data_IF_188493336325
#
_entry.id   IF_188493336325
#
_cell.length_a   1.000
_cell.length_b   1.000
_cell.length_c   1.000
_cell.angle_alpha   90.00
_cell.angle_beta   90.00
_cell.angle_gamma   90.00
#
_symmetry.space_group_name_H-M   'P 1'
#
loop_
_entity.id
_entity.type
_entity.pdbx_description
1 polymer ?
#
# COMPACT_ATOMS: atom_id res chain seq x y z
N UNK A 1 -1.83 -14.51 6.65
CA UNK A 1 -2.59 -14.42 5.08
C UNK A 1 -2.91 -15.79 4.94
N UNK A 2 -3.51 -16.26 3.72
CA UNK A 2 -4.15 -17.59 3.35
C UNK A 2 -2.65 -18.38 3.13
N UNK A 3 -1.46 -18.20 3.70
CA UNK A 3 -0.39 -18.90 2.94
C UNK A 3 0.74 -19.04 3.85
N UNK A 4 0.39 -18.80 5.35
CA UNK A 4 0.66 -18.50 6.78
C UNK A 4 2.13 -17.71 6.84
N UNK A 5 2.15 -17.28 6.28
CA UNK A 5 4.09 -16.39 5.51
C UNK A 5 3.99 -15.58 7.01
N UNK A 6 5.53 -15.88 7.50
CA UNK A 6 5.62 -15.32 8.48
C UNK A 6 5.60 -13.62 8.41
N UNK A 7 5.00 -13.04 9.25
CA UNK A 7 4.54 -11.56 9.17
C UNK A 7 5.55 -10.92 10.35
N UNK A 8 6.00 -9.92 10.06
CA UNK A 8 6.43 -8.57 10.92
C UNK A 8 6.12 -8.77 12.61
N UNK A 9 6.33 -8.95 13.52
CA UNK A 9 5.49 -9.06 14.61
C UNK A 9 5.43 -7.41 14.92
N UNK A 10 4.55 -6.56 15.38
CA UNK A 10 3.96 -5.03 16.20
C UNK A 10 4.58 -5.12 17.55
N UNK A 11 4.10 -6.56 18.06
CA UNK A 11 4.35 -5.98 19.55
C UNK A 11 5.52 -6.90 19.90
N UNK A 12 6.52 -6.09 20.68
CA UNK A 12 8.08 -6.15 21.26
C UNK A 12 8.45 -5.81 22.42
N UNK A 13 8.97 -6.50 23.14
CA UNK A 13 9.41 -5.77 24.51
C UNK A 13 10.28 -4.10 24.11
N UNK A 14 9.68 -3.26 24.79
CA UNK A 14 10.37 -2.20 24.85
C UNK A 14 11.56 -1.78 25.85
N UNK A 15 12.26 -2.80 26.55
CA UNK A 15 13.52 -3.29 27.29
C UNK A 15 13.65 -4.63 27.85
N UNK A 16 14.88 -4.51 28.56
CA UNK A 16 15.40 -6.02 28.33
C UNK A 16 14.09 -7.24 28.81
N UNK A 17 13.98 -8.74 29.02
CA UNK A 17 13.40 -9.44 29.85
C UNK A 17 14.42 -10.25 30.25
N UNK A 18 14.33 -9.82 31.44
CA UNK A 18 15.56 -10.86 32.31
C UNK A 18 14.42 -12.17 32.78
N UNK A 19 14.86 -13.37 32.40
CA UNK A 19 14.63 -14.70 32.73
C UNK A 19 15.20 -15.04 34.16
N UNK A 20 14.92 -15.23 34.97
CA UNK A 20 15.84 -16.57 35.98
C UNK A 20 15.38 -17.61 35.80
N UNK A 21 16.30 -18.59 35.69
CA UNK A 21 16.62 -20.06 35.25
C UNK A 21 16.57 -21.03 36.43
N UNK A 22 17.14 -20.18 37.41
CA UNK A 22 17.71 -20.74 38.96
C UNK A 22 16.78 -20.53 40.10
N UNK A 23 15.40 -20.41 40.21
CA UNK A 23 14.62 -20.96 41.23
C UNK A 23 14.19 -22.23 41.61
N UNK A 24 14.82 -22.15 42.63
CA UNK A 24 14.49 -23.63 43.56
C UNK A 24 12.94 -23.91 44.01
N UNK A 25 12.15 -23.23 43.85
CA UNK A 25 10.79 -23.09 43.83
C UNK A 25 9.92 -22.23 43.06
N UNK A 26 8.37 -23.12 42.70
CA UNK A 26 7.93 -22.53 41.58
C UNK A 26 7.26 -21.23 42.05
N UNK A 27 8.16 -20.39 41.35
CA UNK A 27 7.43 -18.65 41.23
C UNK A 27 6.69 -18.23 39.85
N UNK A 28 5.63 -17.48 40.17
CA UNK A 28 4.54 -17.58 39.49
C UNK A 28 4.81 -15.79 39.10
N UNK A 29 5.44 -15.41 38.41
CA UNK A 29 5.59 -14.07 37.88
C UNK A 29 4.91 -13.98 36.55
N UNK A 30 3.75 -14.41 36.05
CA UNK A 30 3.30 -14.41 35.35
C UNK A 30 2.65 -13.17 35.11
N UNK A 31 3.00 -11.73 34.21
CA UNK A 31 2.05 -10.74 34.15
C UNK A 31 0.82 -10.64 32.88
N UNK A 32 -0.50 -10.66 32.90
CA UNK A 32 -1.21 -10.26 31.60
C UNK A 32 -0.43 -9.36 30.78
N UNK A 33 -0.34 -10.07 29.47
CA UNK A 33 -0.31 -9.34 28.29
C UNK A 33 -1.36 -8.43 27.94
N UNK A 34 -1.64 -7.46 28.59
CA UNK A 34 -2.80 -6.90 28.65
C UNK A 34 -2.64 -5.93 27.24
N UNK A 35 -3.22 -5.97 26.20
CA UNK A 35 -3.16 -5.19 25.56
C UNK A 35 -4.27 -3.86 25.83
N UNK A 36 -3.54 -2.73 25.31
CA UNK A 36 -3.70 -1.36 26.11
C UNK A 36 -4.77 -1.11 24.42
N UNK A 37 -6.18 -1.08 24.14
CA UNK A 37 -6.57 -0.18 23.44
C UNK A 37 -5.94 1.17 22.42
N UNK A 38 -5.59 0.73 21.76
CA UNK A 38 -4.57 2.10 21.12
C UNK A 38 -5.13 2.68 19.94
N UNK A 39 -4.96 4.04 20.14
CA UNK A 39 -5.84 5.12 19.33
C UNK A 39 -5.08 4.40 17.69
N UNK A 40 -6.75 4.57 16.76
CA UNK A 40 -6.08 3.79 15.37
C UNK A 40 -5.01 4.80 15.28
N UNK A 41 -4.27 3.57 14.56
CA UNK A 41 -3.30 4.45 13.65
C UNK A 41 -3.32 5.16 12.71
N UNK A 42 -2.25 6.20 12.75
CA UNK A 42 -2.84 7.20 11.10
C UNK A 42 -1.90 6.61 9.78
N UNK A 43 -2.54 6.47 9.38
CA UNK A 43 -2.67 5.73 7.83
C UNK A 43 -1.33 7.01 7.26
N UNK A 44 -0.45 6.66 6.30
CA UNK A 44 0.17 7.51 5.26
C UNK A 44 -0.88 7.85 4.31
N UNK A 45 -1.08 9.02 3.63
CA UNK A 45 -1.37 9.13 2.48
C UNK A 45 -1.73 8.42 1.56
N UNK A 46 -2.87 7.99 0.80
CA UNK A 46 -2.98 7.44 -0.32
C UNK A 46 -2.80 8.07 -1.43
N UNK A 47 -1.62 7.87 -2.24
CA UNK A 47 -1.55 8.40 -3.15
C UNK A 47 -2.21 8.31 -4.68
N UNK A 48 -2.65 8.75 -5.07
CA UNK A 48 -3.53 8.66 -6.92
C UNK A 48 -2.47 9.30 -8.14
N UNK A 49 -1.99 8.38 -8.99
CA UNK A 49 -1.68 9.27 -10.26
C UNK A 49 -2.91 8.83 -11.14
N UNK A 50 -3.73 10.51 -10.85
CA UNK A 50 -4.49 10.80 -12.21
C UNK A 50 -4.18 11.59 -13.25
N UNK A 51 -3.16 11.90 -13.34
CA UNK A 51 -2.70 12.72 -14.69
C UNK A 51 -2.80 12.17 -15.55
N UNK A 52 -3.42 12.82 -16.71
CA UNK A 52 -4.07 12.42 -18.04
C UNK A 52 -2.51 12.36 -19.25
N UNK A 53 -2.10 13.03 -18.38
CA UNK A 53 -0.75 12.81 -19.25
C UNK A 53 0.13 11.99 -19.13
N UNK A 54 0.35 11.31 -18.13
CA UNK A 54 1.29 10.36 -17.62
C UNK A 54 1.52 9.08 -18.67
N UNK A 55 1.97 8.61 -18.99
CA UNK A 55 2.10 7.23 -20.37
C UNK A 55 3.34 6.21 -19.48
N UNK A 56 4.13 6.83 -18.70
CA UNK A 56 5.50 5.99 -18.71
C UNK A 56 5.49 6.09 -16.87
N UNK A 57 5.28 4.93 -16.61
CA UNK A 57 5.51 4.68 -15.04
C UNK A 57 7.33 3.90 -14.53
N UNK A 58 8.05 4.43 -13.69
CA UNK A 58 9.18 3.87 -13.11
C UNK A 58 8.81 3.28 -12.10
N UNK A 59 8.84 1.87 -11.98
CA UNK A 59 8.95 0.76 -10.89
C UNK A 59 9.77 0.50 -10.75
N UNK A 60 10.20 0.37 -9.35
CA UNK A 60 11.16 -0.41 -8.25
C UNK A 60 10.51 -0.80 -7.02
N UNK A 61 11.42 -1.41 -6.03
CA UNK A 61 11.01 -2.10 -4.83
C UNK A 61 11.47 -0.90 -3.81
N UNK A 62 10.69 -1.31 -2.86
CA UNK A 62 10.92 -0.36 -1.62
C UNK A 62 10.46 -1.13 -0.15
N UNK A 63 10.82 -1.24 1.38
CA UNK A 63 10.03 -1.66 1.85
C UNK A 63 8.75 -0.97 2.66
N UNK A 64 7.81 -1.92 3.07
CA UNK A 64 6.52 -2.17 2.91
C UNK A 64 5.93 -1.09 3.89
N UNK A 65 6.40 -0.35 4.65
CA UNK A 65 6.28 0.63 5.64
C UNK A 65 5.18 0.54 6.76
N UNK A 66 5.63 -0.96 7.41
CA UNK A 66 4.99 -0.80 8.65
C UNK A 66 3.17 -0.88 8.59
N UNK A 67 2.97 -0.63 9.58
CA UNK A 67 1.20 -0.47 9.88
C UNK A 67 0.54 0.95 9.39
N UNK A 68 1.38 1.51 9.27
CA UNK A 68 1.17 2.90 8.49
C UNK A 68 1.11 2.95 6.94
N UNK A 69 2.11 2.45 6.36
CA UNK A 69 2.02 2.13 4.93
C UNK A 69 0.94 1.06 4.53
N UNK A 70 1.71 0.17 3.63
CA UNK A 70 1.17 -1.04 2.75
C UNK A 70 0.06 -1.60 3.64
N UNK A 71 -0.03 -2.19 4.59
CA UNK A 71 -0.81 -3.13 6.23
C UNK A 71 -2.13 -2.06 6.46
N UNK A 72 -1.74 -1.03 6.49
CA UNK A 72 -3.05 -0.05 7.17
C UNK A 72 -3.71 0.58 5.94
N UNK A 73 -2.38 0.38 4.84
CA UNK A 73 -3.32 1.38 3.20
C UNK A 73 -4.19 0.28 2.64
N UNK A 74 -3.62 -1.13 2.53
CA UNK A 74 -4.35 -2.19 1.83
C UNK A 74 -5.38 -3.35 2.32
N UNK A 75 -5.00 -3.22 3.83
CA UNK A 75 -5.43 -4.02 5.19
C UNK A 75 -5.24 -5.24 5.16
N UNK A 76 -4.22 -5.78 3.91
CA UNK A 76 -2.81 -6.83 4.03
C UNK A 76 -1.92 -6.93 4.14
N UNK A 77 -1.81 -7.93 5.11
CA UNK A 77 -0.08 -7.53 5.13
C UNK A 77 1.18 -7.76 4.27
N UNK A 78 1.92 -7.51 3.58
CA UNK A 78 2.91 -7.08 2.63
C UNK A 78 4.07 -8.55 3.17
N UNK A 79 4.95 -9.03 2.19
CA UNK A 79 5.88 -9.89 2.19
C UNK A 79 6.99 -8.84 2.58
N UNK A 80 7.21 -8.03 2.64
CA UNK A 80 7.96 -7.09 3.15
C UNK A 80 8.55 -5.77 2.49
N UNK A 81 8.51 -6.18 0.99
CA UNK A 81 8.65 -4.77 0.18
C UNK A 81 7.39 -4.83 -0.34
N UNK A 82 7.24 -3.74 -0.93
CA UNK A 82 6.09 -2.89 -2.02
C UNK A 82 6.80 -2.38 -3.01
N UNK A 83 5.86 -2.19 -4.26
CA UNK A 83 5.91 -1.38 -5.50
C UNK A 83 5.95 -0.14 -5.41
N UNK A 84 7.19 0.55 -5.84
CA UNK A 84 7.27 2.17 -5.66
C UNK A 84 7.26 2.13 -7.28
N UNK A 85 6.09 3.24 -7.54
CA UNK A 85 5.90 3.62 -8.93
C UNK A 85 5.72 5.13 -8.62
N UNK A 86 6.55 5.85 -9.80
CA UNK A 86 7.10 7.21 -9.70
C UNK A 86 7.44 7.75 -8.23
N UNK A 87 8.57 7.11 -7.60
CA UNK A 87 8.65 7.58 -6.16
C UNK A 87 7.91 7.64 -4.79
N UNK A 88 6.19 7.15 -5.19
CA UNK A 88 5.24 6.76 -4.40
C UNK A 88 5.03 5.32 -4.31
N UNK A 89 4.88 4.63 -2.58
CA UNK A 89 4.79 3.90 -2.34
C UNK A 89 3.28 2.99 -2.91
N UNK A 90 3.24 2.13 -3.48
CA UNK A 90 1.70 1.33 -3.78
C UNK A 90 0.50 2.73 -4.54
N UNK A 91 0.97 3.58 -4.95
CA UNK A 91 -0.57 4.55 -5.75
C UNK A 91 -1.08 3.96 -6.59
N UNK A 92 -2.34 4.18 -6.46
CA UNK A 92 -3.73 4.02 -7.31
C UNK A 92 -3.31 4.44 -8.50
N UNK A 93 -3.60 4.15 -9.76
CA UNK A 93 -2.87 4.29 -11.42
C UNK A 93 -4.47 4.48 -11.71
N UNK A 94 -4.63 5.75 -12.55
CA UNK A 94 -5.84 5.53 -13.43
C UNK A 94 -5.42 5.78 -14.85
N UNK A 95 -5.68 4.86 -16.00
CA UNK A 95 -5.29 4.39 -16.85
C UNK A 95 -6.44 4.72 -17.98
N UNK A 96 -6.23 5.42 -19.17
CA UNK A 96 -7.72 5.35 -19.64
C UNK A 96 -7.74 4.24 -20.75
N UNK A 97 -8.90 3.29 -21.22
CA UNK A 97 -8.57 2.69 -22.43
C UNK A 97 -8.61 3.14 -23.80
N UNK A 98 -7.77 2.54 -24.40
CA UNK A 98 -7.25 2.41 -25.69
C UNK A 98 -5.92 3.30 -26.30
N UNK A 99 -5.39 3.36 -24.25
CA UNK A 99 -4.21 4.20 -24.80
C UNK A 99 -3.11 3.37 -24.31
N UNK A 100 -2.08 3.45 -24.62
CA UNK A 100 -1.17 2.73 -24.66
C UNK A 100 -0.28 3.24 -23.19
N UNK A 101 -0.05 2.43 -22.36
CA UNK A 101 1.23 2.72 -21.24
C UNK A 101 1.88 1.65 -20.91
N UNK A 102 3.63 2.72 -20.54
CA UNK A 102 4.71 1.55 -20.25
C UNK A 102 5.12 2.17 -19.01
N UNK A 103 5.58 0.83 -18.47
CA UNK A 103 6.45 0.25 -17.36
C UNK A 103 7.32 0.12 -17.47
N UNK A 104 8.36 0.93 -16.94
CA UNK A 104 9.29 0.75 -16.71
C UNK A 104 10.31 0.05 -15.22
N UNK A 105 10.23 -1.42 -15.41
CA UNK A 105 10.12 -1.76 -14.28
C UNK A 105 11.86 -2.42 -14.00
N UNK A 106 12.15 -2.49 -12.07
CA UNK A 106 13.22 -2.52 -11.82
C UNK A 106 13.24 -3.89 -10.72
N UNK A 107 12.60 -4.77 -10.88
CA UNK A 107 12.32 -5.99 -10.04
C UNK A 107 13.10 -7.15 -9.62
N UNK A 108 14.43 -6.93 -10.16
CA UNK A 108 15.39 -7.75 -10.15
C UNK A 108 15.39 -8.62 -11.54
N UNK A 109 16.27 -9.95 -11.79
CA UNK A 109 16.18 -10.49 -12.74
C UNK A 109 16.88 -11.58 -12.05
N UNK A 110 17.27 -11.51 -10.76
CA UNK A 110 17.72 -13.40 -10.67
C UNK A 110 16.58 -14.36 -9.86
N UNK A 111 16.16 -15.22 -10.80
CA UNK A 111 14.88 -16.10 -10.67
C UNK A 111 15.38 -17.23 -8.87
N UNK A 112 16.56 -17.13 -8.45
CA UNK A 112 17.27 -17.94 -7.72
C UNK A 112 17.46 -16.80 -6.03
N UNK A 113 16.56 -15.55 -6.47
CA UNK A 113 16.76 -14.51 -5.37
C UNK A 113 15.26 -14.25 -5.20
N UNK A 114 14.32 -15.13 -4.65
CA UNK A 114 12.45 -14.98 -4.40
C UNK A 114 12.54 -13.57 -3.47
N UNK A 115 13.78 -13.13 -3.03
CA UNK A 115 13.39 -11.99 -2.07
C UNK A 115 13.40 -11.11 -2.75
N UNK A 116 14.60 -10.65 -4.30
CA UNK A 116 14.70 -9.72 -4.80
C UNK A 116 14.37 -10.01 -6.56
N UNK A 117 13.67 -10.79 -6.36
CA UNK A 117 12.73 -11.23 -8.08
C UNK A 117 11.55 -11.25 -8.32
N UNK A 118 11.38 -10.17 -8.77
CA UNK A 118 9.63 -9.61 -8.84
C UNK A 118 9.42 -9.01 -9.97
N UNK A 119 9.22 -9.71 -10.90
CA UNK A 119 8.49 -9.07 -12.00
C UNK A 119 7.65 -8.63 -11.84
N UNK A 120 6.52 -7.26 -12.31
CA UNK A 120 5.85 -6.53 -12.21
C UNK A 120 4.63 -7.86 -13.34
N UNK A 121 3.58 -7.88 -12.75
CA UNK A 121 2.57 -8.53 -13.38
C UNK A 121 1.31 -7.55 -13.17
N UNK A 122 0.27 -7.90 -14.10
CA UNK A 122 -1.00 -7.09 -14.46
C UNK A 122 -2.11 -8.15 -14.35
N UNK A 123 -3.01 -8.31 -13.54
CA UNK A 123 -4.42 -9.57 -13.13
C UNK A 123 -5.03 -8.77 -12.37
N UNK A 124 -6.47 -9.42 -12.49
CA UNK A 124 -7.58 -9.10 -11.99
C UNK A 124 -7.63 -9.66 -9.98
N UNK A 125 -6.41 -10.69 -9.82
CA UNK A 125 -6.39 -10.78 -8.97
C UNK A 125 -5.51 -9.47 -7.78
N UNK A 126 -5.94 -9.27 -6.57
CA UNK A 126 -5.43 -8.01 -5.62
C UNK A 126 -4.77 -8.47 -4.99
N UNK A 127 -4.26 -9.96 -5.09
CA UNK A 127 -3.15 -10.65 -3.64
C UNK A 127 -1.74 -10.54 -4.63
N UNK A 128 -1.92 -10.91 -6.04
CA UNK A 128 -0.66 -11.21 -6.77
C UNK A 128 -0.01 -12.65 -6.28
N UNK A 129 1.70 -12.43 -6.19
CA UNK A 129 2.32 -13.89 -6.16
C UNK A 129 1.95 -14.95 -6.91
N UNK A 130 1.33 -14.77 -8.48
CA UNK A 130 0.92 -16.05 -8.93
C UNK A 130 1.72 -17.29 -8.97
N UNK A 131 2.81 -17.03 -9.11
CA UNK A 131 4.03 -18.43 -8.93
C UNK A 131 3.30 -19.00 -8.51
N UNK A 132 3.61 -18.28 -6.80
CA UNK A 132 3.22 -19.56 -5.93
C UNK A 132 1.68 -20.13 -5.28
N UNK A 133 0.97 -19.52 -6.16
CA UNK A 133 -0.51 -20.36 -6.15
C UNK A 133 -0.66 -21.53 -6.43
N UNK A 134 -1.33 -22.31 -6.19
CA UNK A 134 -1.58 -23.76 -6.68
C UNK A 134 -2.24 -23.66 -8.07
N UNK A 135 -2.57 -24.69 -9.00
CA UNK A 135 -2.40 -24.66 -10.49
C UNK A 135 -4.28 -24.35 -10.55
N UNK A 136 -4.83 -24.56 -9.69
CA UNK A 136 -6.50 -24.57 -9.41
C UNK A 136 -6.65 -22.89 -9.25
N UNK A 137 -5.88 -22.34 -8.47
CA UNK A 137 -5.69 -20.63 -8.09
C UNK A 137 -5.17 -19.85 -9.33
N UNK A 138 -4.01 -20.34 -9.92
CA UNK A 138 -3.59 -19.82 -10.89
C UNK A 138 -4.88 -19.77 -12.54
N UNK A 139 -5.25 -20.82 -12.16
CA UNK A 139 -7.05 -21.02 -13.11
C UNK A 139 -8.01 -19.92 -13.19
N UNK A 140 -8.47 -19.85 -12.09
CA UNK A 140 -8.69 -18.45 -11.96
C UNK A 140 -8.98 -17.24 -12.27
N UNK A 141 -7.41 -17.17 -11.99
CA UNK A 141 -7.08 -15.61 -12.33
C UNK A 141 -6.78 -15.37 -13.83
N UNK A 142 -6.89 -14.00 -14.27
CA UNK A 142 -7.01 -13.70 -15.46
C UNK A 142 -5.59 -12.71 -15.31
N UNK A 143 -4.65 -13.28 -16.30
CA UNK A 143 -3.83 -12.34 -16.23
C UNK A 143 -3.82 -11.81 -18.29
N UNK A 144 -3.35 -10.40 -17.31
CA UNK A 144 -3.11 -9.09 -18.49
C UNK A 144 -2.50 -8.65 -18.96
N UNK A 145 -0.99 -8.67 -17.99
CA UNK A 145 0.02 -8.31 -18.59
C UNK A 145 0.74 -8.87 -18.02
N UNK A 146 2.25 -8.75 -18.53
CA UNK A 146 3.35 -9.12 -17.92
C UNK A 146 4.14 -10.60 -17.72
N UNK A 147 3.02 -11.51 -18.29
CA UNK A 147 2.92 -13.00 -17.62
C UNK A 147 3.22 -13.67 -20.05
N UNK A 148 4.09 -14.62 -20.00
CA UNK A 148 3.54 -15.36 -21.07
C UNK A 148 3.18 -16.59 -20.75
N UNK A 149 2.80 -17.77 -21.48
CA UNK A 149 2.47 -19.04 -21.23
C UNK A 149 3.49 -19.25 -22.53
N UNK A 150 4.06 -20.46 -21.46
CA UNK A 150 5.03 -21.88 -22.70
C UNK A 150 3.94 -22.59 -23.03
N UNK A 151 4.84 -23.26 -24.12
CA UNK A 151 4.04 -24.05 -24.93
C UNK A 151 3.23 -25.64 -24.07
N UNK A 152 3.56 -25.77 -22.72
CA UNK A 152 3.15 -26.67 -21.78
C UNK A 152 2.23 -26.00 -20.62
N UNK A 153 2.17 -24.80 -21.11
CA UNK A 153 0.89 -24.10 -20.06
C UNK A 153 1.77 -23.74 -19.02
N UNK A 154 2.75 -23.59 -18.63
CA UNK A 154 3.34 -22.77 -17.43
C UNK A 154 3.80 -21.47 -17.75
N UNK A 155 3.62 -20.50 -16.65
CA UNK A 155 3.55 -19.08 -16.71
C UNK A 155 5.04 -18.79 -16.57
N UNK A 156 5.61 -17.96 -17.43
CA UNK A 156 6.85 -17.51 -17.87
C UNK A 156 6.54 -15.45 -17.26
N UNK A 157 6.89 -15.02 -16.10
CA UNK A 157 7.14 -13.41 -16.30
C UNK A 157 7.94 -13.12 -17.35
N UNK A 158 7.34 -11.94 -17.70
CA UNK A 158 8.10 -11.22 -19.34
C UNK A 158 9.10 -9.59 -18.78
N UNK A 159 8.23 -8.79 -17.76
CA UNK A 159 8.64 -7.88 -17.22
C UNK A 159 9.52 -8.13 -15.51
N UNK A 160 11.19 -8.28 -15.68
CA UNK A 160 11.45 -8.20 -14.38
C UNK A 160 12.38 -6.98 -14.34
N UNK A 161 13.38 -6.91 -14.95
CA UNK A 161 14.63 -5.79 -15.29
C UNK A 161 15.14 -6.45 -14.11
N UNK A 162 16.46 -4.76 -14.34
CA UNK A 162 17.40 -5.24 -13.34
C UNK A 162 17.02 -4.60 -12.13
N UNK A 163 17.80 -4.88 -11.00
CA UNK A 163 17.11 -4.30 -8.98
C UNK A 163 17.57 -3.08 -8.74
N UNK A 164 16.56 -2.59 -8.65
CA UNK A 164 16.21 -1.06 -8.01
C UNK A 164 15.31 -1.27 -6.86
N UNK A 165 16.28 -1.28 -5.62
CA UNK A 165 16.07 -1.27 -4.16
C UNK A 165 16.19 -0.15 -3.28
N UNK A 166 14.93 0.43 -3.02
CA UNK A 166 15.42 0.80 -1.56
C UNK A 166 15.55 0.52 -0.16
N UNK A 167 16.26 0.56 0.05
CA UNK A 167 16.75 -0.08 1.67
C UNK A 167 16.65 0.87 2.84
N UNK A 168 16.57 0.05 4.07
CA UNK A 168 17.27 0.71 5.16
C UNK A 168 18.54 1.03 5.55
N UNK A 169 18.63 1.73 5.78
CA UNK A 169 20.20 2.40 6.67
C UNK A 169 20.49 1.19 7.21
N UNK A 170 21.99 0.94 7.15
CA UNK A 170 22.58 -0.22 8.33
C UNK A 170 22.34 0.10 9.63
N UNK A 171 21.39 -0.85 10.53
CA UNK A 171 21.42 -0.53 11.41
C UNK A 171 20.21 -0.45 12.21
N UNK A 172 19.54 0.45 10.98
CA UNK A 172 17.75 0.93 10.97
C UNK A 172 17.19 -0.14 11.88
N UNK A 173 16.68 0.34 13.08
CA UNK A 173 15.04 -0.72 13.29
C UNK A 173 13.91 -0.08 12.71
N UNK A 174 13.55 -0.91 12.18
CA UNK A 174 12.18 -1.24 11.12
C UNK A 174 10.91 -0.97 12.12
N UNK A 175 10.97 -1.57 13.58
CA UNK A 175 10.03 -0.89 14.57
C UNK A 175 9.55 0.36 14.69
N UNK A 176 10.61 1.14 13.91
CA UNK A 176 10.47 3.06 13.99
C UNK A 176 9.50 2.79 12.87
N UNK A 177 9.39 2.68 11.89
CA UNK A 177 8.67 2.92 10.97
C UNK A 177 7.84 3.78 10.65
N UNK A 178 6.81 3.49 12.07
CA UNK A 178 5.94 3.96 11.88
C UNK A 178 6.17 5.26 12.87
N UNK A 179 7.29 5.63 13.45
CA UNK A 179 7.19 7.16 13.82
C UNK A 179 7.40 8.01 12.62
N UNK A 180 7.51 7.86 11.48
CA UNK A 180 7.46 8.63 10.51
C UNK A 180 6.17 9.39 9.80
N UNK A 181 6.08 10.57 10.32
CA UNK A 181 4.09 11.44 10.26
C UNK A 181 3.57 11.27 8.77
N UNK A 182 4.83 11.20 7.47
CA UNK A 182 4.49 10.92 6.19
C UNK A 182 5.32 9.79 5.36
N UNK A 183 4.76 9.08 4.12
CA UNK A 183 5.89 8.82 3.55
C UNK A 183 6.79 9.41 2.81
N UNK A 184 6.32 10.41 2.40
CA UNK A 184 7.99 11.46 2.01
C UNK A 184 8.54 11.31 3.09
N UNK A 185 8.46 11.49 4.16
CA UNK A 185 9.82 11.55 5.37
C UNK A 185 10.48 10.14 5.41
N UNK A 186 9.81 8.83 5.53
CA UNK A 186 10.01 7.38 5.52
C UNK A 186 11.24 7.02 3.84
N UNK A 187 10.41 7.61 3.07
CA UNK A 187 10.93 7.41 1.98
C UNK A 187 12.60 7.99 1.66
N UNK A 188 12.21 9.27 2.12
CA UNK A 188 13.33 9.80 2.23
C UNK A 188 14.80 9.83 3.22
N UNK A 189 14.34 8.77 4.18
CA UNK A 189 15.27 8.09 5.07
C UNK A 189 16.11 6.71 4.86
N UNK A 190 15.38 6.51 3.32
CA UNK A 190 16.25 5.32 2.56
C UNK A 190 17.09 5.23 1.94
N UNK A 191 18.11 4.56 1.58
CA UNK A 191 19.13 4.34 0.53
C UNK A 191 18.59 3.38 -0.85
N UNK A 192 19.11 4.35 -1.77
CA UNK A 192 17.67 3.80 -3.19
C UNK A 192 19.31 3.32 -3.97
N UNK A 193 19.38 1.90 -4.20
CA UNK A 193 20.47 1.24 -4.97
C UNK A 193 19.71 0.53 -6.23
N UNK A 194 20.44 1.34 -7.77
CA UNK A 194 19.74 0.78 -9.09
C UNK A 194 20.95 0.37 -9.39
N UNK A 195 20.88 -1.08 -9.67
CA UNK A 195 21.98 -1.52 -11.15
C UNK A 195 21.70 -0.65 -12.77
N UNK A 196 23.02 -0.26 -12.79
CA UNK A 196 23.29 0.60 -13.89
C UNK A 196 23.18 -0.47 -15.50
N UNK A 197 21.67 -0.68 -15.53
CA UNK A 197 21.00 -1.32 -16.49
C UNK A 197 19.81 -0.89 -17.05
N UNK A 198 19.21 -0.78 -18.53
CA UNK A 198 18.22 -0.61 -18.68
C UNK A 198 17.25 -0.92 -17.99
N UNK A 199 15.94 -0.39 -17.77
CA UNK A 199 14.86 -1.68 -17.08
C UNK A 199 14.12 -2.11 -18.02
N UNK A 200 13.20 -3.02 -17.75
CA UNK A 200 12.37 -4.38 -18.78
C UNK A 200 10.76 -3.07 -18.91
N UNK A 201 10.68 -3.16 -20.05
CA UNK A 201 9.59 -2.26 -20.83
C UNK A 201 8.92 -3.62 -20.61
N UNK A 202 6.90 -2.96 -19.77
CA UNK A 202 5.74 -3.76 -19.78
C UNK A 202 5.35 -2.57 -20.06
N UNK A 203 4.68 -2.63 -21.57
CA UNK A 203 4.12 -2.27 -22.38
C UNK A 203 2.40 -2.82 -22.85
N UNK A 204 1.51 -1.90 -22.18
CA UNK A 204 0.11 -2.36 -21.91
C UNK A 204 -0.87 -1.12 -22.83
N UNK A 205 -2.05 -1.78 -23.07
CA UNK A 205 -2.83 -1.32 -23.91
C UNK A 205 -4.33 -1.60 -23.18
N UNK A 206 -4.90 -1.04 -22.19
CA UNK A 206 -6.06 -1.44 -21.72
C UNK A 206 -7.38 -1.17 -22.64
N UNK A 207 -7.73 -2.28 -22.86
CA UNK A 207 -9.20 -2.51 -23.98
C UNK A 207 -10.54 -2.71 -23.38
N UNK A 208 -11.48 -3.00 -24.14
CA UNK A 208 -12.83 -3.06 -23.63
C UNK A 208 -13.00 -4.53 -22.58
N UNK A 209 -12.51 -5.29 -22.78
CA UNK A 209 -12.19 -6.67 -22.37
C UNK A 209 -11.78 -6.58 -21.09
N UNK A 210 -10.88 -5.82 -20.57
CA UNK A 210 -10.38 -5.15 -19.09
C UNK A 210 -11.59 -4.69 -18.22
N UNK A 211 -11.11 -5.39 -17.09
CA UNK A 211 -12.52 -4.76 -15.40
C UNK A 211 -11.94 -3.29 -15.42
N UNK A 212 -13.00 -2.73 -15.20
CA UNK A 212 -12.64 -1.40 -14.48
C UNK A 212 -11.41 -1.27 -13.11
N UNK A 213 -11.28 -2.28 -12.86
CA UNK A 213 -10.26 -2.31 -11.42
C UNK A 213 -9.30 -3.54 -12.05
N UNK A 214 -8.27 -3.49 -12.10
CA UNK A 214 -7.40 -3.99 -12.24
C UNK A 214 -5.44 -4.05 -11.03
N UNK A 215 -5.00 -5.24 -11.12
CA UNK A 215 -3.89 -5.29 -9.99
C UNK A 215 -2.69 -5.12 -10.81
N UNK A 216 -2.13 -4.37 -10.41
CA UNK A 216 -0.07 -4.12 -10.48
C UNK A 216 0.40 -5.27 -9.29
N UNK A 217 1.11 -6.22 -9.51
CA UNK A 217 1.54 -6.81 -8.07
C UNK A 217 2.89 -7.50 -8.62
N UNK A 218 3.68 -7.94 -7.72
CA UNK A 218 4.55 -8.92 -7.89
C UNK A 218 4.31 -10.49 -8.62
N UNK A 219 4.81 -10.95 -9.67
CA UNK A 219 4.82 -12.56 -10.04
C UNK A 219 5.53 -13.42 -8.76
N UNK A 220 6.19 -12.92 -8.25
CA UNK A 220 6.73 -14.01 -7.68
C UNK A 220 5.81 -13.95 -5.65
N UNK A 221 5.76 -12.99 -4.86
CA UNK A 221 5.12 -12.87 -3.93
C UNK A 221 3.81 -11.78 -3.64
N UNK A 222 2.90 -12.28 -3.13
CA UNK A 222 1.38 -11.60 -2.92
C UNK A 222 1.73 -10.09 -2.15
N UNK A 223 0.89 -9.68 -2.05
CA UNK A 223 0.35 -8.16 -1.56
C UNK A 223 2.00 -7.02 -1.36
N UNK A 224 2.47 -7.25 -2.66
CA UNK A 224 3.37 -6.14 -3.08
C UNK A 224 2.83 -5.09 -3.92
N UNK A 225 2.01 -4.94 -4.85
CA UNK A 225 1.04 -3.85 -5.32
C UNK A 225 0.38 -3.55 -5.24
N UNK A 226 -0.72 -2.77 -6.21
CA UNK A 226 -2.45 -2.06 -5.68
C UNK A 226 -2.62 -2.19 -6.92
N UNK A 227 -3.98 -0.83 -7.17
CA UNK A 227 -4.94 -1.33 -7.91
C UNK A 227 -4.71 0.23 -8.95
N UNK A 228 -4.74 -0.56 -10.25
CA UNK A 228 -5.56 0.48 -11.10
C UNK A 228 -6.68 0.57 -12.10
N UNK A 229 -7.04 1.52 -11.45
CA UNK A 229 -8.65 1.79 -12.27
C UNK A 229 -8.37 2.28 -13.79
N UNK A 230 -9.11 1.33 -14.33
CA UNK A 230 -9.09 2.03 -15.84
C UNK A 230 -10.74 1.97 -16.17
N UNK A 231 -10.65 3.35 -16.68
CA UNK A 231 -11.58 4.78 -16.60
C UNK A 231 -11.27 4.61 -18.38
N UNK A 232 -13.10 4.82 -19.03
CA UNK A 232 -13.73 5.48 -20.64
C UNK A 232 -13.21 7.24 -20.84
N UNK A 233 -12.93 7.60 -19.72
CA UNK A 233 -12.48 9.33 -19.61
C UNK A 233 -12.07 9.46 -18.31
N UNK A 234 -11.09 10.86 -18.55
CA UNK A 234 -10.33 11.11 -17.43
C UNK A 234 -11.49 12.30 -16.88
N UNK A 235 -12.51 12.46 -17.51
CA UNK A 235 -13.54 14.03 -17.24
C UNK A 235 -14.20 13.84 -15.75
N UNK A 236 -14.46 11.88 -16.13
CA UNK A 236 -15.22 11.72 -14.15
C UNK A 236 -14.37 11.46 -12.97
N UNK A 237 -13.21 11.78 -13.14
CA UNK A 237 -12.27 12.00 -11.99
C UNK A 237 -12.16 13.42 -11.27
N UNK A 238 -12.90 14.35 -12.20
CA UNK A 238 -12.84 15.57 -11.34
C UNK A 238 -13.96 15.94 -10.66
N UNK A 239 -14.84 15.27 -11.04
CA UNK A 239 -16.32 15.44 -10.60
C UNK A 239 -16.67 14.77 -9.05
N UNK A 240 -15.51 13.50 -8.78
CA UNK A 240 -15.49 13.24 -7.41
C UNK A 240 -15.25 13.61 -6.01
N UNK A 241 -14.62 14.89 -6.47
CA UNK A 241 -13.58 16.12 -5.59
C UNK A 241 -14.65 16.96 -5.24
N UNK A 242 -15.77 17.11 -5.35
CA UNK A 242 -16.86 18.62 -5.44
C UNK A 242 -17.74 18.08 -4.24
N UNK A 243 -17.39 18.08 -3.01
CA UNK A 243 -18.61 18.01 -2.06
C UNK A 243 -19.67 18.97 -2.04
N UNK A 244 -20.57 18.85 -2.17
CA UNK A 244 -21.69 20.13 -2.74
C UNK A 244 -22.04 20.69 -1.13
N UNK A 245 -21.07 21.62 -0.95
CA UNK A 245 -21.42 22.49 0.13
C UNK A 245 -22.67 22.89 0.24
N UNK A 246 -23.75 22.24 0.87
CA UNK A 246 -25.37 22.38 1.11
C UNK A 246 -25.08 24.13 1.94
N UNK A 247 -24.83 25.29 1.99
CA UNK A 247 -24.41 26.46 1.92
C UNK A 247 -26.30 26.68 2.48
N UNK A 248 -25.97 26.12 3.66
CA UNK A 248 -27.55 26.13 4.83
C UNK A 248 -27.91 28.03 4.70
N UNK A 249 -28.47 29.13 3.57
CA UNK A 249 -28.80 30.00 3.74
C UNK A 249 -29.78 29.90 5.15
N UNK A 250 -29.56 30.27 6.21
CA UNK A 250 -30.53 31.22 6.94
C UNK A 250 -31.34 32.25 6.91
N UNK A 251 -33.02 32.57 6.60
CA UNK A 251 -33.04 33.92 6.51
C UNK A 251 -33.35 34.30 7.49
N UNK A 252 -32.49 36.01 7.65
CA UNK A 252 -32.80 36.71 8.78
C UNK A 252 -34.41 37.34 8.72
N UNK A 253 -34.63 36.80 10.12
CA UNK A 253 -35.77 37.71 10.63
C UNK A 253 -35.62 38.33 11.76
N UNK A 254 -35.72 39.52 11.24
CA UNK A 254 -35.97 40.40 12.34
C UNK A 254 -36.96 40.24 13.03
N UNK A 255 -37.31 40.12 14.31
CA UNK A 255 -38.30 40.67 15.11
C UNK A 255 -37.81 41.33 16.21
N UNK A 256 -38.44 42.77 16.44
CA UNK A 256 -38.75 43.16 17.83
C UNK A 256 -38.52 42.56 19.07
N UNK A 257 -37.87 43.48 20.24
CA UNK A 257 -38.30 43.69 21.51
C UNK A 257 -39.00 44.50 21.61
N UNK A 258 -40.29 43.85 22.64
CA UNK A 258 -39.72 44.57 23.62
C UNK A 258 -39.90 44.41 25.32
N UNK A 259 -39.26 45.32 26.21
CA UNK A 259 -39.02 45.17 27.01
C UNK A 259 -40.28 44.25 28.23
N UNK A 260 -39.63 44.10 29.47
CA UNK A 260 -40.13 43.68 30.89
C UNK A 260 -39.30 43.83 32.02
N UNK A 261 -39.17 44.64 32.64
CA UNK A 261 -38.00 45.06 33.79
C UNK A 261 -39.01 44.53 34.78
N UNK A 262 -38.47 43.39 35.81
CA UNK A 262 -38.75 43.71 36.96
C UNK A 262 -37.44 42.97 37.97
N UNK A 263 -37.10 43.98 38.89
CA UNK A 263 -36.00 43.77 39.98
C UNK A 263 -36.16 42.50 40.73
N UNK A 264 -35.34 41.61 41.30
CA UNK A 264 -34.97 41.57 42.91
C UNK A 264 -33.73 40.45 42.92
N UNK A 265 -32.52 41.12 43.70
CA UNK A 265 -31.53 40.31 44.41
C UNK A 265 -32.29 39.53 45.50
N UNK A 266 -31.17 38.80 46.35
CA UNK A 266 -29.56 38.40 46.12
C UNK A 266 -29.66 36.85 46.73
N UNK A 267 -28.64 36.05 46.36
CA UNK A 267 -27.57 35.40 47.11
C UNK A 267 -27.82 34.25 48.47
N UNK A 268 -27.08 33.39 48.62
CA UNK A 268 -26.80 32.43 49.43
C UNK A 268 -27.40 31.16 49.34
N UNK A 269 -26.74 29.99 49.46
CA UNK A 269 -25.81 29.07 49.92
C UNK A 269 -25.03 28.63 48.47
#
# INVERSE_FOLDING_TARGET
DSNNEPAFHTHYPKSDIVIDFNTTEPVNDCFAFTKRTEAPVQLWERTRITDATVRTFNAYLGPSGGLRGYQGLTGHVSSGLAWYINGYMIPELFLKRGLTYTFKVRGGNNPHSPEHYHPLVITDDPQGGFDRLSDAKQSEIRVLAGVEFTRRGRPKPTAAGPLCLSRYPPNYDRRLDDNFSTFKKFNRSLLTECVDEPPALLEITPNITWPDTVYYNSFTHGNMGWKIHIVDSYTNLRHSGQSRLTVWSWPFACVLLPLLVLLAHPAKC
#
